data_IF_031991209265
#
_entry.id   IF_031991209265
#
_cell.length_a   1.000
_cell.length_b   1.000
_cell.length_c   1.000
_cell.angle_alpha   90.00
_cell.angle_beta   90.00
_cell.angle_gamma   90.00
#
_symmetry.space_group_name_H-M   'P 1'
#
loop_
_entity.id
_entity.type
_entity.pdbx_description
1 polymer ?
#
# COMPACT_ATOMS: atom_id res chain seq x y z
N UNK A 1 0.96 -28.52 3.09
CA UNK A 1 2.23 -28.63 2.62
C UNK A 1 2.19 -27.20 2.35
N UNK A 2 2.91 -26.18 3.41
CA UNK A 2 2.75 -24.93 3.63
C UNK A 2 3.47 -24.19 2.66
N UNK A 3 2.93 -22.72 2.08
CA UNK A 3 3.03 -21.45 1.81
C UNK A 3 4.03 -20.65 1.94
N UNK A 4 5.05 -21.78 2.81
CA UNK A 4 6.57 -20.72 3.01
C UNK A 4 7.47 -21.60 1.86
N UNK A 5 7.18 -22.24 1.06
CA UNK A 5 7.52 -22.82 -0.20
C UNK A 5 7.48 -21.74 -1.95
N UNK A 6 6.28 -21.14 -1.99
CA UNK A 6 5.96 -20.53 -3.13
C UNK A 6 6.17 -19.22 -3.47
N UNK A 7 6.80 -18.79 -2.31
CA UNK A 7 7.32 -17.35 -2.37
C UNK A 7 8.91 -17.09 -2.31
N UNK A 8 9.46 -18.48 -2.40
CA UNK A 8 10.91 -18.51 -2.61
C UNK A 8 11.23 -19.24 -3.90
N UNK A 9 10.02 -19.91 -4.69
CA UNK A 9 10.84 -19.91 -5.53
C UNK A 9 10.84 -18.78 -6.74
N UNK A 10 10.32 -17.73 -6.43
CA UNK A 10 10.15 -16.58 -7.37
C UNK A 10 11.45 -15.44 -7.16
N UNK A 11 12.20 -15.67 -6.40
CA UNK A 11 12.92 -14.72 -5.55
C UNK A 11 13.98 -15.88 -5.10
N UNK A 12 15.30 -15.52 -6.05
CA UNK A 12 16.60 -16.75 -5.88
C UNK A 12 17.15 -15.65 -4.67
N UNK A 13 18.05 -16.99 -4.20
CA UNK A 13 18.76 -16.30 -2.45
C UNK A 13 19.87 -15.72 -2.37
N UNK A 14 19.73 -14.00 -3.33
CA UNK A 14 20.56 -13.27 -3.41
C UNK A 14 20.18 -12.35 -2.76
N UNK A 15 21.43 -11.26 -1.91
CA UNK A 15 20.56 -10.02 -1.29
C UNK A 15 21.03 -8.77 -2.20
N UNK A 16 20.48 -8.76 -3.23
CA UNK A 16 20.14 -8.09 -4.42
C UNK A 16 18.59 -8.14 -4.54
N UNK A 17 17.92 -6.92 -4.02
CA UNK A 17 16.45 -6.69 -3.80
C UNK A 17 16.51 -6.52 -5.10
N UNK A 18 15.08 -7.12 -5.44
CA UNK A 18 14.82 -7.66 -7.07
C UNK A 18 14.09 -6.35 -7.40
N UNK A 19 15.20 -5.18 -8.25
CA UNK A 19 14.26 -3.78 -8.83
C UNK A 19 12.87 -4.37 -10.13
N UNK A 20 12.10 -4.52 -9.56
CA UNK A 20 10.97 -4.95 -10.36
C UNK A 20 10.68 -3.34 -10.75
N UNK A 21 10.60 -3.41 -12.19
CA UNK A 21 10.38 -2.48 -13.30
C UNK A 21 8.71 -2.02 -12.62
N UNK A 22 8.24 -1.31 -12.14
CA UNK A 22 6.83 -0.86 -11.90
C UNK A 22 6.16 0.05 -12.78
N UNK A 23 4.82 0.07 -13.53
CA UNK A 23 4.30 0.82 -14.01
C UNK A 23 3.81 2.21 -13.16
N UNK A 24 3.88 3.36 -13.06
CA UNK A 24 3.22 4.26 -12.19
C UNK A 24 2.58 4.86 -12.97
N UNK A 25 1.04 5.34 -12.80
CA UNK A 25 0.09 5.93 -13.27
C UNK A 25 -0.19 5.21 -14.92
N UNK A 26 -0.92 6.18 -15.52
CA UNK A 26 -1.60 6.03 -16.65
C UNK A 26 -0.66 5.54 -18.02
N UNK A 27 0.57 6.47 -17.77
CA UNK A 27 0.93 6.75 -18.64
C UNK A 27 2.30 5.65 -18.93
N UNK A 28 2.10 5.11 -18.01
CA UNK A 28 3.01 3.86 -18.02
C UNK A 28 4.76 4.19 -18.11
N UNK A 29 4.80 5.30 -17.12
CA UNK A 29 5.98 5.74 -16.76
C UNK A 29 6.49 3.94 -15.52
N UNK A 30 7.91 3.47 -16.17
CA UNK A 30 8.29 2.72 -15.40
C UNK A 30 9.15 2.99 -14.56
N UNK A 31 8.95 2.96 -12.81
CA UNK A 31 9.98 3.45 -11.88
C UNK A 31 10.61 2.26 -11.84
N UNK A 32 11.74 2.13 -10.88
CA UNK A 32 12.59 1.12 -9.98
C UNK A 32 11.53 1.20 -8.83
N UNK A 33 11.19 0.01 -8.33
CA UNK A 33 10.91 -0.03 -6.76
C UNK A 33 11.20 -0.55 -5.78
N UNK A 34 11.53 -0.34 -4.78
CA UNK A 34 12.32 -0.87 -3.50
C UNK A 34 11.17 -1.71 -2.87
N UNK A 35 11.70 -2.84 -2.24
CA UNK A 35 10.21 -3.32 -1.53
C UNK A 35 10.57 -3.58 0.07
N UNK A 36 9.83 -3.29 0.49
CA UNK A 36 9.94 -3.39 2.07
C UNK A 36 9.36 -4.71 2.63
N UNK A 37 10.02 -5.74 3.25
CA UNK A 37 9.48 -6.60 3.27
C UNK A 37 8.99 -7.25 5.28
N UNK A 38 8.42 -6.11 5.44
CA UNK A 38 8.01 -5.94 7.13
C UNK A 38 6.33 -6.81 7.18
N UNK A 39 6.15 -6.88 8.42
CA UNK A 39 4.56 -7.34 8.92
C UNK A 39 3.26 -6.69 9.56
N UNK A 40 4.17 -4.99 9.39
CA UNK A 40 3.09 -4.11 10.32
C UNK A 40 2.17 -4.06 8.85
N UNK A 41 1.42 -3.77 9.45
CA UNK A 41 0.04 -3.57 8.60
C UNK A 41 -0.85 -2.34 8.81
N UNK A 42 -1.19 -2.29 7.53
CA UNK A 42 -1.95 -0.78 7.48
C UNK A 42 -3.41 -1.91 6.49
N UNK A 43 -4.28 -0.74 6.80
CA UNK A 43 -5.79 -0.77 6.25
C UNK A 43 -5.60 0.72 4.94
N UNK A 44 -5.83 -0.30 3.80
CA UNK A 44 -6.05 1.05 3.08
C UNK A 44 -7.73 1.74 2.83
N UNK A 45 -8.11 2.90 2.38
CA UNK A 45 -9.32 3.41 2.36
C UNK A 45 -9.45 3.84 1.33
N UNK A 46 -10.99 4.41 0.71
CA UNK A 46 -11.56 4.92 0.01
C UNK A 46 -11.37 3.67 -1.05
N UNK A 47 -11.21 2.42 -1.18
CA UNK A 47 -11.73 1.28 -2.06
C UNK A 47 -13.16 0.98 -2.53
N UNK A 48 -13.51 1.65 -1.91
CA UNK A 48 -15.29 1.87 -2.39
C UNK A 48 -15.29 2.79 -3.70
N UNK A 49 -14.37 3.57 -4.10
CA UNK A 49 -14.55 3.91 -5.52
C UNK A 49 -13.55 3.72 -6.30
N UNK A 50 -13.21 2.14 -5.71
CA UNK A 50 -12.20 1.24 -7.14
C UNK A 50 -12.69 0.13 -6.80
N UNK A 51 -14.14 -0.09 -6.64
CA UNK A 51 -14.18 -1.91 -6.35
C UNK A 51 -14.09 -2.80 -8.08
N UNK A 52 -14.29 -1.54 -9.27
CA UNK A 52 -14.24 -2.25 -10.48
C UNK A 52 -12.90 -2.40 -10.78
N UNK A 53 -11.88 -1.81 -10.00
CA UNK A 53 -10.35 -1.74 -10.09
C UNK A 53 -9.86 -2.90 -9.96
N UNK A 54 -10.23 -3.21 -8.48
CA UNK A 54 -9.92 -4.60 -7.62
C UNK A 54 -10.44 -5.68 -7.83
N UNK A 55 -11.66 -5.77 -8.67
CA UNK A 55 -12.40 -6.86 -9.38
C UNK A 55 -11.85 -7.21 -10.64
N UNK A 56 -11.51 -6.46 -11.64
CA UNK A 56 -10.35 -6.50 -12.43
C UNK A 56 -9.37 -7.04 -12.27
N UNK A 57 -8.71 -6.50 -11.44
CA UNK A 57 -7.23 -6.96 -10.37
C UNK A 57 -6.92 -8.50 -10.32
N UNK A 58 -8.48 -8.86 -9.58
CA UNK A 58 -8.57 -10.12 -8.91
C UNK A 58 -8.82 -11.28 -9.84
N UNK A 59 -9.68 -10.34 -10.86
CA UNK A 59 -10.05 -11.61 -12.17
C UNK A 59 -11.49 -12.01 -11.93
N UNK A 60 -12.41 -10.83 -11.18
CA UNK A 60 -13.59 -11.04 -10.60
C UNK A 60 -14.11 -11.43 -9.42
N UNK A 61 -15.56 -11.82 -9.24
CA UNK A 61 -15.92 -12.43 -7.72
C UNK A 61 -16.43 -13.24 -7.64
N UNK A 62 -16.29 -14.10 -6.78
CA UNK A 62 -16.43 -15.74 -6.52
C UNK A 62 -17.43 -15.71 -5.14
N UNK A 63 -17.91 -16.60 -4.90
CA UNK A 63 -18.88 -16.98 -3.50
C UNK A 63 -17.59 -16.60 -2.03
N UNK A 64 -16.33 -17.22 -2.39
CA UNK A 64 -15.73 -17.13 -1.65
C UNK A 64 -15.32 -15.90 -1.12
N UNK A 65 -14.71 -15.26 -2.42
CA UNK A 65 -14.46 -13.66 -2.21
C UNK A 65 -12.61 -14.14 -2.29
N UNK A 66 -11.75 -13.19 -2.92
CA UNK A 66 -10.38 -12.96 -3.08
C UNK A 66 -9.81 -13.36 -1.43
N UNK A 67 -8.74 -13.44 -1.74
CA UNK A 67 -7.71 -14.36 -0.50
C UNK A 67 -6.45 -13.64 -1.39
N UNK A 68 -5.92 -12.27 -2.42
CA UNK A 68 -5.03 -12.46 -3.31
C UNK A 68 -3.73 -11.91 -2.86
N UNK A 69 -2.82 -12.17 -2.25
CA UNK A 69 -1.41 -11.76 -2.38
C UNK A 69 -1.06 -11.09 -3.72
N UNK A 70 -0.35 -9.93 -3.52
CA UNK A 70 0.35 -8.77 -4.04
C UNK A 70 1.24 -7.90 -3.92
N UNK A 71 1.64 -7.08 -4.82
CA UNK A 71 2.61 -5.86 -3.99
C UNK A 71 1.97 -4.74 -4.61
N UNK A 72 2.10 -3.63 -4.03
CA UNK A 72 1.06 -1.99 -3.68
C UNK A 72 2.71 -1.43 -4.03
N UNK A 73 2.36 -0.01 -4.38
CA UNK A 73 3.00 0.80 -4.52
C UNK A 73 2.64 2.32 -3.85
N UNK A 74 3.31 2.75 -2.44
CA UNK A 74 2.75 3.96 -1.82
C UNK A 74 3.41 5.04 -2.87
N UNK A 75 2.40 5.95 -3.19
CA UNK A 75 3.10 7.47 -4.01
C UNK A 75 2.49 8.27 -3.53
N UNK A 76 3.01 9.39 -2.68
CA UNK A 76 2.53 10.94 -2.81
C UNK A 76 2.11 11.49 -3.57
N UNK A 77 1.29 12.36 -3.60
CA UNK A 77 0.07 12.91 -4.39
C UNK A 77 -0.38 14.69 -3.56
N UNK A 78 0.94 15.01 -3.75
CA UNK A 78 1.24 16.40 -3.09
C UNK A 78 -0.19 17.66 -3.62
N UNK A 79 -0.07 17.77 -5.30
CA UNK A 79 -0.97 18.24 -5.59
C UNK A 79 -2.79 17.60 -5.18
N UNK A 80 -2.90 17.11 -4.91
CA UNK A 80 -4.21 16.19 -4.23
C UNK A 80 -5.22 17.73 -3.79
N UNK A 81 -6.29 18.14 -4.17
CA UNK A 81 -7.35 19.31 -3.96
C UNK A 81 -7.94 18.59 -2.37
N UNK A 82 -8.11 17.77 -1.92
CA UNK A 82 -8.74 17.58 -0.57
C UNK A 82 -7.45 17.31 0.27
N UNK A 83 -5.93 16.78 0.18
CA UNK A 83 -5.23 16.57 1.24
C UNK A 83 -4.47 17.02 0.01
N UNK A 84 -3.37 17.70 1.15
CA UNK A 84 -1.79 17.79 0.41
C UNK A 84 -0.86 16.56 0.82
N UNK A 85 -1.27 15.59 2.02
CA UNK A 85 -0.34 14.77 2.10
C UNK A 85 -0.63 13.39 1.60
N UNK A 86 -1.97 13.42 0.88
CA UNK A 86 -2.30 12.09 0.12
C UNK A 86 -1.50 11.22 -0.50
N UNK A 87 -1.21 10.40 -0.17
CA UNK A 87 -0.41 8.96 -0.65
C UNK A 87 -1.47 7.97 -1.02
N UNK A 88 -1.45 7.56 -2.40
CA UNK A 88 -2.37 6.88 -3.33
C UNK A 88 -1.43 5.64 -2.96
N UNK A 89 -2.44 4.81 -3.32
CA UNK A 89 -1.74 2.98 -3.13
C UNK A 89 -2.19 2.60 -4.62
N UNK A 90 -1.19 2.25 -5.40
CA UNK A 90 -0.89 1.55 -6.79
C UNK A 90 -0.64 0.29 -6.52
N UNK A 91 -1.79 -0.77 -7.50
CA UNK A 91 -2.08 -2.22 -7.19
C UNK A 91 -1.62 -2.41 -9.17
N UNK A 92 -0.62 -2.91 -9.74
CA UNK A 92 -0.38 -2.77 -10.98
C UNK A 92 -0.85 -1.95 -11.95
N UNK A 93 -0.39 -0.89 -11.73
CA UNK A 93 -0.46 0.43 -11.65
C UNK A 93 -1.39 1.34 -11.95
N UNK A 94 -2.92 0.98 -11.22
CA UNK A 94 -4.03 1.44 -10.89
C UNK A 94 -4.07 1.88 -9.96
N UNK A 95 -4.80 2.95 -9.28
CA UNK A 95 -5.25 3.06 -8.14
C UNK A 95 -6.57 2.35 -7.69
N UNK A 96 -6.22 2.00 -6.28
CA UNK A 96 -6.71 1.12 -5.64
C UNK A 96 -7.40 1.92 -4.53
N UNK A 97 -6.75 2.67 -3.60
CA UNK A 97 -7.20 3.63 -2.93
C UNK A 97 -6.25 4.27 -2.21
N UNK A 98 -6.47 4.78 -0.91
CA UNK A 98 -5.57 5.88 -0.50
C UNK A 98 -4.58 5.46 1.07
N UNK A 99 -3.92 5.42 1.88
CA UNK A 99 -3.65 5.50 3.21
C UNK A 99 -4.68 6.39 3.96
N UNK A 100 -5.15 6.34 5.05
CA UNK A 100 -5.61 7.34 5.33
C UNK A 100 -4.94 8.31 6.46
N UNK A 101 -5.71 9.59 6.66
CA UNK A 101 -4.81 10.93 6.33
C UNK A 101 -4.48 10.86 7.56
N UNK A 102 -4.67 10.23 8.54
CA UNK A 102 -4.12 10.14 9.54
C UNK A 102 -2.57 9.12 9.50
N UNK A 103 -2.77 8.12 8.85
CA UNK A 103 -1.35 7.89 7.91
C UNK A 103 -0.36 8.37 6.87
N UNK A 104 -1.30 8.90 6.56
CA UNK A 104 -0.61 9.71 5.22
C UNK A 104 -0.12 11.11 5.58
N UNK A 105 -0.46 11.48 6.76
CA UNK A 105 0.45 12.87 7.76
C UNK A 105 1.52 12.09 8.26
N UNK A 106 1.80 11.22 8.23
CA UNK A 106 3.08 10.39 9.03
C UNK A 106 3.97 10.07 7.78
N UNK A 107 3.32 9.00 6.85
CA UNK A 107 4.40 8.46 5.85
C UNK A 107 4.48 9.36 5.11
N UNK A 108 3.80 10.71 4.40
CA UNK A 108 3.96 11.60 3.31
C UNK A 108 5.46 12.20 3.04
N UNK A 109 6.16 12.66 4.18
CA UNK A 109 6.93 13.68 4.01
C UNK A 109 8.28 12.22 4.11
N UNK A 110 8.31 11.06 4.79
CA UNK A 110 9.01 10.04 4.79
C UNK A 110 9.08 9.41 3.53
N UNK A 111 8.09 9.51 2.46
CA UNK A 111 7.92 8.84 1.13
C UNK A 111 8.62 9.80 0.48
N UNK A 112 8.20 11.04 0.36
CA UNK A 112 8.74 11.94 -0.73
C UNK A 112 10.54 11.94 -0.50
N UNK A 113 10.93 11.89 0.84
CA UNK A 113 12.22 12.12 1.00
C UNK A 113 13.03 10.46 0.53
N UNK A 114 12.44 9.61 0.79
CA UNK A 114 12.43 8.46 0.42
C UNK A 114 13.04 8.33 -0.99
N UNK A 115 12.19 8.74 -1.71
CA UNK A 115 11.96 9.03 -3.15
C UNK A 115 12.55 9.70 -4.19
N UNK A 116 13.25 10.86 -3.44
CA UNK A 116 14.21 12.03 -3.54
C UNK A 116 15.42 11.52 -3.85
N UNK A 117 15.85 10.82 -2.55
CA UNK A 117 17.09 10.05 -2.34
C UNK A 117 17.46 8.77 -3.11
N UNK A 118 16.82 8.02 -3.60
CA UNK A 118 16.96 6.82 -3.85
C UNK A 118 16.47 6.33 -5.19
N UNK A 119 16.13 7.80 -5.90
CA UNK A 119 15.29 7.69 -7.46
C UNK A 119 14.59 5.99 -7.28
N UNK A 120 13.51 5.66 -6.64
CA UNK A 120 12.86 4.55 -6.38
C UNK A 120 11.68 4.75 -5.52
N UNK A 121 10.63 3.76 -6.23
CA UNK A 121 9.40 3.97 -5.29
C UNK A 121 9.62 2.97 -4.44
N UNK A 122 8.46 3.42 -3.21
CA UNK A 122 8.74 2.43 -2.27
C UNK A 122 7.21 1.45 -2.42
N UNK A 123 7.58 0.35 -2.64
CA UNK A 123 6.71 -1.14 -2.60
C UNK A 123 6.89 -1.42 -1.70
N UNK A 124 5.67 -2.19 -1.03
CA UNK A 124 5.41 -3.43 0.06
C UNK A 124 4.70 -4.46 -0.65
N UNK A 125 4.72 -5.62 0.06
CA UNK A 125 3.06 -6.24 0.27
C UNK A 125 1.88 -5.93 0.12
N UNK A 126 0.85 -6.50 -0.35
CA UNK A 126 -0.65 -6.49 -0.30
C UNK A 126 -1.24 -7.32 -0.74
N UNK A 127 -2.58 -7.33 0.47
CA UNK A 127 -3.19 -8.17 0.37
C UNK A 127 -5.03 -7.71 -0.40
N UNK A 128 -5.03 -8.55 -1.06
CA UNK A 128 -6.58 -7.97 -1.56
C UNK A 128 -7.31 -9.19 -0.90
N UNK A 129 -8.40 -8.71 -0.28
CA UNK A 129 -9.58 -9.07 0.49
C UNK A 129 -10.87 -9.12 0.13
N UNK A 130 -11.46 -10.30 0.43
CA UNK A 130 -13.16 -9.85 0.37
C UNK A 130 -13.28 -9.88 -0.91
N UNK A 131 -14.48 -9.32 -1.04
CA UNK A 131 -15.32 -8.95 -2.57
C UNK A 131 -16.21 -10.43 -2.93
N UNK A 132 -16.57 -11.10 -2.18
CA UNK A 132 -17.57 -12.02 -2.72
C UNK A 132 -18.73 -11.64 -3.12
N UNK A 133 -19.26 -12.66 -3.69
CA UNK A 133 -20.52 -12.69 -4.55
C UNK A 133 -21.77 -14.33 -4.28
N UNK A 134 -22.47 -14.24 -3.83
CA UNK A 134 -23.44 -15.32 -3.29
C UNK A 134 -24.98 -15.10 -3.61
N UNK A 135 -25.13 -13.66 -4.47
CA UNK A 135 -26.24 -13.78 -5.27
C UNK A 135 -26.71 -12.17 -4.20
N UNK A 136 -28.46 -11.49 -5.15
CA UNK A 136 -28.30 -10.06 -4.88
C UNK A 136 -27.93 -9.90 -3.89
N UNK A 137 -28.09 -10.12 -2.58
CA UNK A 137 -28.58 -9.72 -0.94
C UNK A 137 -27.79 -10.06 -0.42
N UNK A 138 -26.13 -10.98 -0.69
CA UNK A 138 -25.35 -11.41 0.20
C UNK A 138 -23.43 -11.40 -1.07
N UNK A 139 -23.65 -9.67 -1.18
CA UNK A 139 -22.16 -9.38 -1.75
C UNK A 139 -21.40 -8.27 -0.70
N UNK A 140 -19.88 -8.78 -0.72
CA UNK A 140 -19.22 -7.87 -0.07
C UNK A 140 -18.14 -7.14 -0.73
N UNK A 141 -17.58 -6.39 -0.07
CA UNK A 141 -16.51 -5.12 -0.59
C UNK A 141 -15.39 -6.11 -0.70
N UNK A 142 -14.07 -5.54 -1.82
CA UNK A 142 -12.96 -5.51 -1.64
C UNK A 142 -12.83 -4.94 -0.61
N UNK A 143 -11.54 -5.43 0.28
CA UNK A 143 -10.40 -4.42 0.82
C UNK A 143 -9.10 -4.98 0.52
N UNK A 144 -8.26 -3.59 1.12
CA UNK A 144 -7.02 -3.88 0.58
C UNK A 144 -6.06 -3.22 1.54
N UNK A 145 -5.42 -4.44 2.40
CA UNK A 145 -4.08 -4.63 3.33
C UNK A 145 -2.89 -4.54 2.84
N UNK A 146 -2.00 -3.69 3.73
CA UNK A 146 -0.52 -3.53 3.36
C UNK A 146 0.03 -4.20 4.25
N UNK A 147 1.48 -4.20 3.83
CA UNK A 147 2.69 -5.30 4.75
C UNK A 147 3.70 -4.53 4.65
N UNK A 148 4.53 -4.00 5.58
CA UNK A 148 5.54 -2.79 5.28
C UNK A 148 6.31 -2.97 6.84
N UNK A 149 7.65 -2.22 6.41
CA UNK A 149 8.28 -2.16 7.65
C UNK A 149 8.23 -0.87 7.56
N UNK A 150 7.74 0.03 8.92
CA UNK A 150 7.77 1.55 9.01
C UNK A 150 9.25 1.75 8.79
N UNK A 151 10.36 1.28 9.78
CA UNK A 151 11.62 1.49 9.70
C UNK A 151 12.50 1.56 8.90
N UNK A 152 11.94 1.06 7.57
CA UNK A 152 12.46 1.65 6.29
C UNK A 152 12.39 2.79 5.90
N UNK A 153 11.61 3.61 6.28
CA UNK A 153 11.30 5.02 6.03
C UNK A 153 11.72 6.08 6.97
N UNK A 154 12.42 5.51 8.32
CA UNK A 154 12.60 6.13 9.29
C UNK A 154 11.11 6.36 10.02
N UNK A 155 10.46 5.63 10.27
CA UNK A 155 8.95 5.91 11.05
C UNK A 155 9.04 4.48 12.25
N UNK A 156 8.46 4.72 12.90
CA UNK A 156 8.14 3.57 13.85
C UNK A 156 6.57 3.05 14.13
N UNK A 157 6.33 2.02 14.65
CA UNK A 157 5.59 1.54 14.79
C UNK A 157 4.61 2.34 15.32
N UNK A 158 5.17 3.11 17.01
CA UNK A 158 3.84 3.63 17.27
C UNK A 158 4.07 5.13 16.50
N UNK A 159 4.35 5.75 15.91
CA UNK A 159 3.90 6.69 15.23
C UNK A 159 2.78 6.32 14.36
N UNK A 160 2.76 5.39 13.62
CA UNK A 160 1.53 4.46 12.62
C UNK A 160 0.46 4.63 13.63
N UNK A 161 1.01 3.81 14.36
CA UNK A 161 -0.16 3.38 15.39
C UNK A 161 -0.74 4.52 16.38
N UNK A 162 -0.28 5.37 16.97
CA UNK A 162 -0.87 6.34 17.16
C UNK A 162 -1.22 7.67 16.37
N UNK A 163 -1.07 7.51 15.21
CA UNK A 163 -1.62 8.37 14.27
C UNK A 163 -3.06 8.42 14.11
N UNK A 164 -3.89 6.95 15.12
CA UNK A 164 -5.18 7.19 14.48
C UNK A 164 -5.93 8.00 15.84
N UNK A 165 -5.04 8.30 16.83
CA UNK A 165 -5.23 9.05 18.21
C UNK A 165 -5.17 10.77 17.22
N UNK A 166 -5.84 11.53 17.67
CA UNK A 166 -5.99 12.79 17.58
C UNK A 166 -4.97 13.43 18.26
N UNK A 167 -4.90 12.75 19.54
CA UNK A 167 -3.43 13.38 20.58
C UNK A 167 -2.53 13.29 20.35
N UNK A 168 -2.03 12.52 19.98
CA UNK A 168 -0.41 11.77 19.55
C UNK A 168 -0.44 12.47 18.53
N UNK A 169 -1.28 12.91 17.66
CA UNK A 169 -0.88 13.77 15.86
C UNK A 169 -0.37 15.68 16.15
N UNK A 170 -1.15 15.94 17.81
CA UNK A 170 -0.44 16.95 17.83
C UNK A 170 0.98 17.21 18.53
N UNK A 171 1.49 16.22 19.07
CA UNK A 171 2.50 16.07 20.10
C UNK A 171 3.77 15.92 18.78
N UNK A 172 3.79 15.09 17.81
CA UNK A 172 4.54 14.90 16.65
C UNK A 172 4.89 16.36 15.95
N UNK A 173 3.94 17.33 15.95
CA UNK A 173 4.05 18.49 15.06
C UNK A 173 5.03 19.52 15.76
N UNK A 174 4.64 19.09 17.34
CA UNK A 174 5.88 20.49 18.77
C UNK A 174 6.85 19.66 18.69
N UNK A 175 7.61 18.74 18.31
CA UNK A 175 8.66 18.17 17.64
C UNK A 175 9.86 18.41 16.22
N UNK A 176 9.64 19.80 15.56
CA UNK A 176 10.28 20.19 14.84
C UNK A 176 11.07 21.28 15.52
N UNK A 177 12.92 21.22 15.33
CA UNK A 177 13.31 22.18 16.01
C UNK A 177 13.43 23.66 14.81
#
# INVERSE_FOLDING_TARGET
MGLRSALRALFGTSRSNPQLPVEIGPNGAVARAELSEGDFRLEVVGESRYQDVLERIVGGRSEDGANYPTMAILLPEPENRYDPNAVQVLIAGLVVGYLSRANARVMHRPLMHFMARHDRAFACRALIKGGWDRGPDDRGHFGVELCLEPADLGVSDDQLRGARDPAFLESVIEFEP
#
